data_IF_596031635303
#
_entry.id   IF_596031635303
#
_cell.length_a   1.000
_cell.length_b   1.000
_cell.length_c   1.000
_cell.angle_alpha   90.00
_cell.angle_beta   90.00
_cell.angle_gamma   90.00
#
_symmetry.space_group_name_H-M   'P 1'
#
loop_
_entity.id
_entity.type
_entity.pdbx_description
1 polymer ?
#
# COMPACT_ATOMS: atom_id res chain seq x y z
N UNK A 1 -10.57 32.85 -12.18
CA UNK A 1 -10.19 32.80 -10.39
C UNK A 1 -9.39 32.35 -10.27
N UNK A 2 -8.34 32.92 -9.81
CA UNK A 2 -6.91 31.97 -9.55
C UNK A 2 -7.22 31.39 -8.23
N UNK A 3 -7.29 30.09 -7.64
CA UNK A 3 -7.72 28.90 -6.67
C UNK A 3 -6.27 29.76 -5.48
N UNK A 4 -6.33 29.74 -4.34
CA UNK A 4 -5.38 30.14 -3.48
C UNK A 4 -4.18 28.66 -3.24
N UNK A 5 -3.42 29.01 -3.13
CA UNK A 5 -2.22 27.43 -2.67
C UNK A 5 -3.24 27.02 -1.67
N UNK A 6 -3.71 27.11 -0.54
CA UNK A 6 -4.31 26.71 0.18
C UNK A 6 -5.65 25.80 -0.20
N UNK A 7 -6.30 26.75 -0.70
CA UNK A 7 -7.95 26.12 -1.64
C UNK A 7 -7.50 25.10 -2.06
N UNK A 8 -6.42 25.18 -3.09
CA UNK A 8 -6.32 23.60 -3.79
C UNK A 8 -5.54 22.81 -2.95
N UNK A 9 -4.45 22.95 -1.71
CA UNK A 9 -4.31 21.76 -0.47
C UNK A 9 -5.49 21.37 -0.14
N UNK A 10 -5.97 21.94 0.19
CA UNK A 10 -7.26 21.69 1.11
C UNK A 10 -8.56 20.97 0.29
N UNK A 11 -8.14 20.74 -1.00
CA UNK A 11 -9.11 20.20 -2.07
C UNK A 11 -8.26 18.65 -1.99
N UNK A 12 -7.24 18.37 -2.34
CA UNK A 12 -6.25 17.33 -2.09
C UNK A 12 -6.38 16.29 -1.08
N UNK A 13 -6.67 17.26 0.08
CA UNK A 13 -6.71 16.70 1.55
C UNK A 13 -8.29 15.82 1.55
N UNK A 14 -9.58 16.56 0.69
CA UNK A 14 -10.55 16.20 0.68
C UNK A 14 -10.88 14.77 0.29
N UNK A 15 -10.35 14.95 -1.39
CA UNK A 15 -10.20 14.26 -2.25
C UNK A 15 -9.37 12.90 -2.50
N UNK A 16 -8.32 13.38 -1.52
CA UNK A 16 -7.15 12.05 -1.80
C UNK A 16 -7.24 10.85 -0.40
N UNK A 17 -7.54 11.89 0.68
CA UNK A 17 -7.78 10.91 2.31
C UNK A 17 -7.97 9.75 2.32
N UNK A 18 -9.39 9.54 1.90
CA UNK A 18 -9.48 8.09 2.22
C UNK A 18 -8.87 6.89 1.15
N UNK A 19 -8.37 7.38 0.27
CA UNK A 19 -7.70 6.53 -0.53
C UNK A 19 -6.17 6.37 0.06
N UNK A 20 -5.25 7.36 0.23
CA UNK A 20 -4.42 7.37 0.55
C UNK A 20 -4.31 6.61 2.14
N UNK A 21 -5.32 6.58 3.29
CA UNK A 21 -5.63 6.03 4.68
C UNK A 21 -5.87 4.49 4.02
N UNK A 22 -6.36 4.27 2.86
CA UNK A 22 -7.26 2.94 2.56
C UNK A 22 -5.45 2.33 2.36
N UNK A 23 -4.32 2.89 1.39
CA UNK A 23 -3.18 2.63 0.86
C UNK A 23 -2.63 2.19 1.93
N UNK A 24 -1.66 3.58 2.51
CA UNK A 24 -0.90 3.13 3.69
C UNK A 24 -1.36 2.26 4.61
N UNK A 25 -2.73 1.88 5.05
CA UNK A 25 -2.63 0.62 5.84
C UNK A 25 -2.47 -0.78 5.06
N UNK A 26 -2.71 -0.70 3.93
CA UNK A 26 -2.76 -1.90 3.41
C UNK A 26 -1.47 -2.51 2.91
N UNK A 27 -0.33 -1.13 3.05
CA UNK A 27 1.34 -0.86 2.93
C UNK A 27 1.89 -1.52 3.73
N UNK A 28 1.65 -1.10 5.47
CA UNK A 28 1.45 -0.72 6.33
C UNK A 28 1.25 -2.00 7.44
N UNK A 29 0.04 -2.64 7.22
CA UNK A 29 -0.48 -3.42 8.30
C UNK A 29 -1.66 -3.13 9.31
N UNK A 30 -1.05 -1.87 9.86
CA UNK A 30 -1.56 -1.29 11.38
C UNK A 30 -2.00 0.37 10.57
N UNK A 31 -3.29 0.29 11.18
CA UNK A 31 -4.28 1.55 11.31
C UNK A 31 -3.35 2.65 11.73
N UNK A 32 -3.15 2.76 12.74
CA UNK A 32 -1.98 3.73 13.69
C UNK A 32 -0.65 4.21 12.73
N UNK A 33 -0.14 3.89 12.50
CA UNK A 33 0.86 3.81 11.26
C UNK A 33 0.39 4.56 9.69
N UNK A 34 -0.71 4.10 9.70
CA UNK A 34 -1.17 4.22 8.42
C UNK A 34 -1.70 5.71 8.72
N UNK A 35 -2.10 6.13 9.75
CA UNK A 35 -2.83 7.19 9.99
C UNK A 35 -1.66 8.24 10.12
N UNK A 36 -0.38 7.94 10.72
CA UNK A 36 0.77 8.97 10.26
C UNK A 36 1.23 8.74 9.69
N UNK A 37 1.49 8.16 8.90
CA UNK A 37 2.03 8.12 7.14
C UNK A 37 1.37 8.92 6.26
N UNK A 38 0.06 9.50 6.86
CA UNK A 38 -1.00 10.06 5.75
C UNK A 38 -0.51 11.46 6.22
N UNK A 39 -0.69 11.50 7.91
CA UNK A 39 -0.41 13.19 8.17
C UNK A 39 1.00 13.43 7.85
N UNK A 40 2.37 12.65 7.72
CA UNK A 40 3.12 12.90 7.19
C UNK A 40 3.37 13.61 5.75
N UNK A 41 2.38 12.37 4.92
CA UNK A 41 2.31 12.89 3.55
C UNK A 41 1.70 14.18 3.41
N UNK A 42 0.74 14.57 3.83
CA UNK A 42 -0.25 15.76 3.51
C UNK A 42 0.87 16.53 4.29
N UNK A 43 1.51 16.90 5.08
CA UNK A 43 2.58 17.48 6.09
C UNK A 43 3.97 17.92 4.86
N UNK A 44 4.47 16.94 3.89
CA UNK A 44 5.05 16.87 3.00
C UNK A 44 4.97 17.75 1.78
N UNK A 45 3.50 17.09 1.30
CA UNK A 45 2.88 17.99 0.30
C UNK A 45 2.77 19.50 0.40
N UNK A 46 2.33 20.41 1.47
CA UNK A 46 2.38 21.30 1.54
C UNK A 46 3.63 22.07 1.00
N UNK A 47 4.57 21.43 2.18
CA UNK A 47 6.19 21.95 1.69
C UNK A 47 6.22 22.15 0.44
N UNK A 48 6.09 21.22 -0.18
CA UNK A 48 6.33 20.69 -1.77
C UNK A 48 5.08 21.28 -2.82
N UNK A 49 4.21 21.64 -2.18
CA UNK A 49 3.37 22.22 -3.09
C UNK A 49 2.92 23.25 -4.56
N UNK A 50 4.38 23.65 -4.65
CA UNK A 50 4.99 24.03 -6.16
C UNK A 50 5.41 23.35 -7.11
N UNK A 51 5.86 22.03 -6.38
CA UNK A 51 6.30 21.04 -7.19
C UNK A 51 5.37 20.72 -8.13
N UNK A 52 3.87 20.57 -7.94
CA UNK A 52 2.74 20.10 -8.40
C UNK A 52 2.15 20.77 -9.53
N UNK A 53 2.97 21.08 -11.04
CA UNK A 53 2.63 21.96 -12.04
C UNK A 53 0.77 21.35 -12.39
N UNK A 54 0.84 20.00 -12.63
CA UNK A 54 -0.58 19.75 -12.78
C UNK A 54 -1.22 18.75 -12.21
N UNK A 55 -3.09 19.92 -12.07
CA UNK A 55 -3.11 18.68 -10.85
C UNK A 55 -3.94 17.56 -10.84
N UNK A 56 -4.14 17.28 -12.51
CA UNK A 56 -4.72 16.16 -12.91
C UNK A 56 -3.47 15.04 -12.26
N UNK A 57 -2.37 15.05 -12.14
CA UNK A 57 -1.08 13.85 -11.37
C UNK A 57 -0.92 14.28 -9.91
N UNK A 58 -2.33 15.01 -9.18
CA UNK A 58 -2.40 14.83 -7.63
C UNK A 58 -2.04 13.62 -7.06
N UNK A 59 -2.82 12.64 -7.62
CA UNK A 59 -3.28 11.71 -6.80
C UNK A 59 -1.54 10.55 -6.79
N UNK A 60 -1.41 10.81 -8.03
CA UNK A 60 -0.01 9.95 -8.16
C UNK A 60 1.49 10.14 -7.58
N UNK A 61 0.90 11.65 -7.30
CA UNK A 61 2.51 12.58 -6.94
C UNK A 61 2.15 12.45 -5.61
N UNK A 62 0.80 12.70 -4.61
CA UNK A 62 0.48 11.88 -3.05
C UNK A 62 0.86 10.47 -2.95
N UNK A 63 0.29 9.71 -3.70
CA UNK A 63 0.55 8.34 -3.52
C UNK A 63 2.48 8.06 -3.38
N UNK A 64 3.14 9.02 -3.98
CA UNK A 64 4.53 8.85 -3.95
C UNK A 64 4.66 9.50 -3.04
N UNK A 65 4.48 10.33 -2.66
CA UNK A 65 4.95 11.02 -1.27
C UNK A 65 4.67 9.86 0.35
N UNK A 66 3.13 9.76 -0.34
CA UNK A 66 3.10 8.45 1.19
C UNK A 66 3.91 7.78 0.83
N UNK A 67 3.54 6.57 -0.15
CA UNK A 67 4.70 5.62 -0.49
C UNK A 67 6.21 5.78 0.58
N UNK A 68 6.63 6.33 -0.11
CA UNK A 68 8.33 7.27 0.62
C UNK A 68 7.84 7.19 2.48
N UNK A 69 7.09 8.13 2.98
CA UNK A 69 6.56 7.87 4.73
C UNK A 69 6.57 6.66 4.92
N UNK A 70 5.63 5.79 3.73
CA UNK A 70 5.36 4.22 4.75
C UNK A 70 6.66 3.16 4.85
N UNK A 71 7.53 3.45 3.39
CA UNK A 71 8.55 2.88 3.87
C UNK A 71 9.81 3.31 5.00
N UNK A 72 9.69 4.36 5.16
CA UNK A 72 10.29 5.26 6.07
C UNK A 72 9.86 4.25 7.73
N UNK A 73 8.69 4.53 7.88
CA UNK A 73 7.57 3.44 9.10
C UNK A 73 8.34 2.53 9.46
N UNK A 74 8.11 1.44 7.82
CA UNK A 74 8.60 0.10 8.58
C UNK A 74 10.14 -0.61 8.20
N UNK A 75 10.83 0.99 7.75
CA UNK A 75 12.44 0.18 7.74
C UNK A 75 12.37 0.40 9.16
N UNK A 76 13.82 -0.87 9.95
CA UNK A 76 13.66 -1.20 11.32
C UNK A 76 14.63 -0.16 11.93
N UNK A 77 13.84 0.38 12.50
CA UNK A 77 14.69 1.76 13.84
C UNK A 77 15.93 0.75 14.21
N UNK A 78 17.33 1.31 14.05
CA UNK A 78 18.70 0.96 14.10
C UNK A 78 18.57 1.48 15.86
N UNK A 79 17.65 1.79 16.59
CA UNK A 79 17.88 2.69 17.86
C UNK A 79 16.29 2.43 18.46
N UNK A 80 15.47 1.27 19.07
CA UNK A 80 15.16 0.98 19.97
C UNK A 80 14.95 -0.29 20.17
N UNK A 81 15.47 -1.18 21.19
CA UNK A 81 14.79 -2.46 22.00
C UNK A 81 13.92 -1.67 22.89
N UNK A 82 12.98 -2.42 22.45
CA UNK A 82 11.16 -2.14 23.28
C UNK A 82 10.40 -1.67 22.61
N UNK A 83 9.43 -2.32 21.79
CA UNK A 83 8.31 -2.02 22.07
C UNK A 83 7.53 -3.72 20.88
N UNK A 84 7.37 -5.05 22.05
CA UNK A 84 6.69 -5.68 21.64
C UNK A 84 5.47 -5.54 21.53
N UNK A 85 4.73 -4.38 20.66
CA UNK A 85 3.46 -4.33 20.35
C UNK A 85 2.92 -4.09 19.03
N UNK A 86 2.77 -5.17 18.43
CA UNK A 86 1.88 -5.43 17.32
C UNK A 86 0.60 -5.60 17.77
N UNK A 87 0.13 -5.12 18.54
CA UNK A 87 -1.34 -5.41 19.23
C UNK A 87 -2.44 -4.80 18.09
N UNK A 88 -2.42 -5.89 17.17
CA UNK A 88 -4.11 -6.34 16.55
C UNK A 88 -4.97 -5.15 17.39
N UNK A 89 -5.77 -4.23 16.70
CA UNK A 89 -6.51 -3.24 17.55
C UNK A 89 -7.67 -3.99 17.02
N UNK A 90 -9.02 -4.59 17.49
CA UNK A 90 -9.99 -5.24 17.41
C UNK A 90 -10.71 -4.07 17.29
N UNK A 91 -10.65 -3.28 16.21
CA UNK A 91 -11.86 -2.11 16.27
C UNK A 91 -13.23 -2.98 15.39
N UNK A 92 -14.62 -3.11 16.24
CA UNK A 92 -15.97 -3.46 16.63
C UNK A 92 -15.98 -4.10 15.53
N UNK A 93 -16.99 -5.42 15.62
CA UNK A 93 -17.35 -6.18 14.95
C UNK A 93 -18.29 -5.96 14.16
N UNK A 94 -17.86 -5.32 12.80
CA UNK A 94 -18.59 -5.30 11.69
C UNK A 94 -18.66 -6.89 10.79
N UNK A 95 -18.94 -7.78 10.21
CA UNK A 95 -18.83 -8.37 9.35
C UNK A 95 -17.55 -8.33 7.85
N UNK A 96 -18.13 -7.42 7.86
CA UNK A 96 -17.01 -7.00 6.75
C UNK A 96 -15.75 -6.15 6.86
N UNK A 97 -15.22 -6.10 8.72
CA UNK A 97 -14.64 -5.97 8.85
C UNK A 97 -13.51 -7.32 9.08
N UNK A 98 -14.02 -7.91 9.17
CA UNK A 98 -13.27 -9.04 9.44
C UNK A 98 -12.71 -9.45 7.89
N UNK A 99 -13.48 -9.62 7.02
CA UNK A 99 -12.92 -9.89 5.36
C UNK A 99 -11.82 -9.29 5.27
N UNK A 100 -12.28 -7.70 5.24
CA UNK A 100 -10.78 -6.59 5.07
C UNK A 100 -9.41 -7.04 6.01
N UNK A 101 -9.80 -7.02 7.02
CA UNK A 101 -8.67 -7.39 7.74
C UNK A 101 -7.82 -8.35 7.26
N UNK A 102 -8.43 -9.77 7.28
CA UNK A 102 -7.86 -11.26 6.12
C UNK A 102 -7.38 -10.25 5.01
N UNK A 103 -7.46 -9.52 4.29
CA UNK A 103 -7.59 -9.06 2.65
C UNK A 103 -5.85 -7.68 3.39
N UNK A 104 -6.06 -7.23 4.58
CA UNK A 104 -4.68 -6.58 4.67
C UNK A 104 -3.80 -7.55 5.40
N UNK A 105 -4.03 -8.27 6.45
CA UNK A 105 -3.46 -9.39 6.58
C UNK A 105 -2.21 -10.41 5.37
N UNK A 106 -3.23 -10.62 4.59
CA UNK A 106 -2.87 -11.24 3.22
C UNK A 106 -1.78 -10.45 2.69
N UNK A 107 -2.06 -9.05 2.50
CA UNK A 107 -1.19 -8.09 1.71
C UNK A 107 0.16 -8.21 2.57
N UNK A 108 0.35 -7.96 3.51
CA UNK A 108 1.33 -7.64 4.57
C UNK A 108 1.99 -8.88 4.29
N UNK A 109 1.97 -10.35 4.21
CA UNK A 109 2.85 -11.67 3.91
C UNK A 109 3.54 -11.68 2.61
N UNK A 110 2.68 -10.65 1.50
CA UNK A 110 3.52 -10.34 0.68
C UNK A 110 4.90 -9.32 0.09
N UNK A 111 5.49 -9.39 -0.60
CA UNK A 111 6.38 -8.69 -0.91
C UNK A 111 5.72 -6.91 -1.57
N UNK A 112 6.61 -6.23 -0.68
CA UNK A 112 6.22 -4.82 -1.18
C UNK A 112 5.80 -4.13 -2.45
N UNK A 113 6.76 -4.54 -3.02
CA UNK A 113 7.13 -4.43 -4.51
C UNK A 113 5.29 -4.92 -5.25
N UNK A 114 4.97 -6.12 -4.59
CA UNK A 114 3.59 -6.40 -5.28
C UNK A 114 2.29 -5.97 -4.55
N UNK A 115 2.49 -5.78 -3.46
CA UNK A 115 1.31 -4.80 -2.39
C UNK A 115 1.10 -3.82 -3.33
N UNK A 116 2.53 -2.85 -3.45
CA UNK A 116 2.30 -1.03 -4.30
C UNK A 116 1.35 -1.62 -5.21
N UNK A 117 1.44 -2.36 -6.41
CA UNK A 117 0.63 -2.50 -7.39
C UNK A 117 -0.68 -2.99 -7.14
N UNK A 118 -0.77 -3.94 -6.45
CA UNK A 118 -2.44 -4.42 -5.64
C UNK A 118 -2.61 -3.11 -5.10
N UNK A 119 -2.58 -2.69 -4.44
CA UNK A 119 -3.48 -1.29 -3.62
C UNK A 119 -3.50 -0.04 -4.95
N UNK A 120 -2.77 -0.23 -5.60
CA UNK A 120 -3.22 1.13 -6.81
C UNK A 120 -4.22 0.51 -7.71
N UNK A 121 -4.27 -0.92 -7.98
CA UNK A 121 -5.00 -1.34 -9.05
C UNK A 121 -6.51 -1.28 -8.52
N UNK A 122 -6.42 -2.11 -6.97
CA UNK A 122 -7.58 -2.54 -6.81
C UNK A 122 -8.25 -1.46 -5.54
N UNK A 123 -8.12 -0.77 -5.18
CA UNK A 123 -8.39 0.22 -4.28
C UNK A 123 -8.46 1.62 -4.74
N UNK A 124 -7.44 1.59 -5.96
CA UNK A 124 -8.02 2.95 -6.63
C UNK A 124 -8.18 3.12 -7.96
N UNK A 125 -8.65 2.12 -8.68
CA UNK A 125 -9.08 1.62 -10.10
C UNK A 125 -7.34 2.85 -10.89
N UNK A 126 -6.70 2.84 -10.85
CA UNK A 126 -5.14 3.80 -10.97
C UNK A 126 -4.98 2.99 -12.15
N UNK A 127 -5.08 4.10 -13.50
CA UNK A 127 -4.59 3.55 -15.14
C UNK A 127 -3.20 3.05 -14.63
N UNK A 128 -2.78 2.11 -15.52
CA UNK A 128 -1.10 1.67 -15.58
C UNK A 128 -0.59 2.83 -15.66
N UNK A 129 -0.37 3.74 -16.77
CA UNK A 129 0.06 4.93 -16.80
C UNK A 129 0.13 5.50 -15.83
N UNK A 130 -0.31 5.86 -15.08
CA UNK A 130 -0.49 6.55 -13.72
C UNK A 130 0.43 5.60 -12.58
N UNK A 131 0.05 4.59 -12.20
CA UNK A 131 0.89 3.35 -11.85
C UNK A 131 2.20 3.86 -11.62
N UNK A 132 2.70 3.48 -13.29
CA UNK A 132 4.46 3.33 -13.65
C UNK A 132 4.55 4.77 -13.39
N UNK A 133 3.87 6.06 -12.98
CA UNK A 133 4.28 7.58 -12.40
C UNK A 133 4.26 7.68 -11.07
N UNK A 134 3.19 6.94 -10.47
CA UNK A 134 3.26 6.73 -9.13
C UNK A 134 4.70 5.74 -8.44
N UNK A 135 4.92 4.76 -8.99
CA UNK A 135 6.04 3.53 -8.67
C UNK A 135 7.33 3.87 -9.48
N UNK A 136 7.07 4.70 -10.17
CA UNK A 136 8.59 5.81 -10.66
C UNK A 136 9.01 4.21 -11.76
N UNK A 137 8.66 3.26 -12.37
CA UNK A 137 8.72 2.18 -13.42
C UNK A 137 8.52 2.57 -14.59
N UNK A 138 8.72 1.12 -15.62
CA UNK A 138 8.02 1.46 -17.04
C UNK A 138 6.43 0.90 -16.56
N UNK A 139 5.64 1.16 -17.67
CA UNK A 139 4.30 0.36 -17.86
C UNK A 139 4.23 -0.79 -18.07
N UNK A 140 5.01 -1.51 -18.91
CA UNK A 140 5.59 -2.99 -18.94
C UNK A 140 5.87 -3.83 -17.50
N UNK A 141 6.72 -3.01 -16.65
CA UNK A 141 7.15 -3.90 -14.90
C UNK A 141 5.90 -3.40 -14.54
N UNK A 142 5.14 -2.41 -14.52
CA UNK A 142 3.33 -2.35 -14.03
C UNK A 142 2.98 -3.85 -14.05
N UNK A 143 2.57 -3.98 -15.19
CA UNK A 143 1.68 -5.23 -16.10
C UNK A 143 2.15 -6.41 -15.47
N UNK A 144 3.91 -6.55 -15.49
CA UNK A 144 4.13 -8.07 -15.16
C UNK A 144 4.25 -8.07 -13.40
N UNK A 145 4.59 -7.47 -12.51
CA UNK A 145 4.91 -6.69 -11.61
C UNK A 145 2.65 -7.46 -10.55
N UNK A 146 1.92 -6.95 -11.55
CA UNK A 146 0.64 -6.85 -11.35
C UNK A 146 0.26 -8.21 -11.09
N UNK A 147 0.87 -9.14 -12.31
CA UNK A 147 0.21 -10.50 -12.81
C UNK A 147 1.04 -11.34 -11.48
N UNK A 148 2.63 -11.39 -11.02
CA UNK A 148 2.70 -11.67 -10.08
C UNK A 148 2.05 -11.69 -8.60
N UNK A 149 2.44 -10.26 -8.42
CA UNK A 149 1.27 -9.66 -7.12
C UNK A 149 0.08 -10.68 -6.77
N UNK A 150 -0.62 -10.98 -8.30
CA UNK A 150 -2.51 -11.42 -7.75
C UNK A 150 -1.77 -12.84 -7.60
N UNK A 151 -0.61 -14.11 -7.86
CA UNK A 151 -0.17 -15.24 -7.54
C UNK A 151 -0.10 -14.99 -6.30
N UNK A 152 1.35 -14.42 -6.16
CA UNK A 152 0.95 -14.09 -4.42
C UNK A 152 0.15 -13.98 -3.74
N UNK A 153 -0.68 -13.00 -3.59
CA UNK A 153 -1.93 -13.30 -2.99
C UNK A 153 -3.10 -14.01 -2.75
N UNK A 154 -2.84 -14.71 -4.02
CA UNK A 154 -3.56 -16.60 -3.97
C UNK A 154 -3.12 -16.89 -3.27
N UNK A 155 -2.00 -17.25 -2.69
CA UNK A 155 -1.25 -17.91 -2.36
C UNK A 155 -1.13 -17.87 -1.22
N UNK A 156 -1.02 -16.32 -0.53
CA UNK A 156 -1.14 -15.64 0.94
C UNK A 156 -2.62 -15.60 1.38
N UNK A 157 -3.76 -16.27 0.87
CA UNK A 157 -4.97 -16.40 1.47
C UNK A 157 -5.00 -17.59 1.16
N UNK A 158 -4.43 -18.16 0.30
CA UNK A 158 -4.73 -19.89 0.52
C UNK A 158 -5.13 -20.39 1.98
N UNK A 159 -5.91 -21.29 2.39
CA UNK A 159 -5.62 -22.36 3.46
C UNK A 159 -4.38 -22.49 3.64
N UNK A 160 -4.34 -23.32 4.87
CA UNK A 160 -3.01 -23.75 5.57
C UNK A 160 -2.90 -25.37 5.08
N UNK A 161 -3.59 -25.52 4.73
CA UNK A 161 -4.13 -26.93 4.45
C UNK A 161 -3.55 -27.15 2.54
N UNK A 162 -3.53 -26.41 2.35
CA UNK A 162 -3.35 -26.51 0.98
C UNK A 162 -1.50 -26.20 0.17
N UNK A 163 -1.08 -25.70 1.44
CA UNK A 163 0.19 -24.77 1.39
C UNK A 163 1.34 -26.56 1.21
N UNK A 164 1.02 -27.33 2.46
CA UNK A 164 1.53 -28.31 2.78
C UNK A 164 1.76 -29.85 2.09
N UNK A 165 0.42 -29.57 0.53
CA UNK A 165 0.66 -30.46 -0.20
C UNK A 165 1.49 -30.28 -1.71
N UNK A 166 2.20 -29.02 -1.86
CA UNK A 166 3.10 -28.84 -2.55
C UNK A 166 4.40 -29.39 -2.28
N UNK A 167 4.55 -29.16 -1.07
CA UNK A 167 5.83 -29.46 -0.54
C UNK A 167 6.38 -31.16 -0.36
N UNK A 168 5.26 -31.78 -0.82
CA UNK A 168 5.76 -33.03 -0.66
C UNK A 168 5.89 -34.21 -2.41
N UNK A 169 6.52 -33.51 -3.47
CA UNK A 169 6.68 -34.19 -4.47
C UNK A 169 8.14 -34.82 -3.69
N UNK A 170 8.53 -35.88 -3.97
CA UNK A 170 9.27 -36.67 -3.76
C UNK A 170 10.03 -36.61 -5.43
N UNK A 171 11.27 -36.86 -5.38
CA UNK A 171 11.98 -36.99 -6.27
C UNK A 171 11.54 -38.00 -6.66
N UNK A 172 11.12 -39.24 -7.61
CA UNK A 172 11.59 -40.11 -8.22
C UNK A 172 13.00 -40.64 -8.31
N UNK A 173 13.17 -41.21 -7.47
CA UNK A 173 14.93 -41.98 -7.39
C UNK A 173 15.02 -42.65 -9.15
N UNK A 174 15.42 -42.49 -9.75
CA UNK A 174 15.72 -43.37 -11.16
C UNK A 174 16.84 -44.55 -10.15
N UNK A 175 16.39 -45.70 -10.83
CA UNK A 175 17.50 -47.25 -10.78
C UNK A 175 18.21 -46.67 -11.84
#
# INVERSE_FOLDING_TARGET
MFQSAESRYNQWVREHYRFLLRSAWALTGSRAVAEDVVQDCFTSAWKHRTQLRQHELARAWLFRIMRRSALRHLAPHTESLDDDNALHDPAAADPRTDDRLDVVSALTRIAPIHREVLVLYYFDDMPTAQMADALEIAPGTVLSRLARARDALKAAMAPPERASALSQVTPLRKV
#
